data_IF_318932229767
#
_entry.id   IF_318932229767
#
_cell.length_a   1.000
_cell.length_b   1.000
_cell.length_c   1.000
_cell.angle_alpha   90.00
_cell.angle_beta   90.00
_cell.angle_gamma   90.00
#
_symmetry.space_group_name_H-M   'P 1'
#
loop_
_entity.id
_entity.type
_entity.pdbx_description
1 polymer ?
#
# COMPACT_ATOMS: atom_id res chain seq x y z
N UNK A 1 22.59 3.67 -23.49
CA UNK A 1 21.77 4.34 -22.57
C UNK A 1 20.15 4.19 -23.34
N UNK A 2 19.53 3.61 -22.39
CA UNK A 2 18.60 3.88 -23.11
C UNK A 2 17.55 4.23 -21.60
N UNK A 3 16.21 4.94 -22.28
CA UNK A 3 16.11 5.77 -21.57
C UNK A 3 14.16 5.28 -21.44
N UNK A 4 13.79 5.49 -19.95
CA UNK A 4 12.59 5.02 -19.61
C UNK A 4 11.66 6.25 -19.29
N UNK A 5 10.36 6.61 -20.37
CA UNK A 5 9.59 7.26 -19.85
C UNK A 5 8.42 7.05 -18.94
N UNK A 6 7.28 7.32 -17.83
CA UNK A 6 6.95 7.29 -17.28
C UNK A 6 6.31 8.52 -16.17
N UNK A 7 5.20 7.65 -16.64
CA UNK A 7 3.84 9.15 -15.47
C UNK A 7 3.62 8.51 -14.30
N UNK A 8 3.82 9.70 -13.49
CA UNK A 8 3.55 10.00 -12.12
C UNK A 8 1.58 10.00 -12.00
N UNK A 9 0.96 9.47 -11.48
CA UNK A 9 -0.32 9.73 -10.89
C UNK A 9 -0.86 9.21 -9.59
N UNK A 10 -1.63 9.81 -9.14
CA UNK A 10 -1.64 9.33 -7.30
C UNK A 10 -3.10 9.57 -7.34
N UNK A 11 -3.52 8.41 -6.44
CA UNK A 11 -4.72 8.44 -5.78
C UNK A 11 -4.95 8.98 -4.34
N UNK A 12 -5.43 10.18 -4.11
CA UNK A 12 -5.29 11.03 -2.95
C UNK A 12 -5.84 10.09 -1.73
N UNK A 13 -7.17 9.31 -2.03
CA UNK A 13 -7.90 8.38 -0.73
C UNK A 13 -8.12 7.45 -0.93
N UNK A 14 -6.93 6.67 -0.62
CA UNK A 14 -7.80 4.94 -0.08
C UNK A 14 -9.16 5.08 0.88
N UNK A 15 -9.65 5.81 1.47
CA UNK A 15 -10.61 6.22 1.95
C UNK A 15 -11.60 6.37 1.52
N UNK A 16 -11.70 7.01 0.03
CA UNK A 16 -12.83 7.27 -0.64
C UNK A 16 -13.29 6.08 -1.51
N UNK A 17 -12.37 5.25 -1.84
CA UNK A 17 -12.62 3.47 -1.77
C UNK A 17 -13.51 2.58 -0.84
N UNK A 18 -13.78 3.30 -0.16
CA UNK A 18 -14.27 2.34 1.38
C UNK A 18 -14.03 0.74 1.60
N UNK A 19 -12.61 1.13 1.60
CA UNK A 19 -11.62 -0.33 1.65
C UNK A 19 -11.47 -1.02 2.87
N UNK A 20 -12.68 -0.78 3.93
CA UNK A 20 -12.71 -1.11 5.08
C UNK A 20 -13.45 -2.07 5.94
N UNK A 21 -13.66 -2.97 4.59
CA UNK A 21 -14.33 -4.51 5.20
C UNK A 21 -13.78 -5.39 4.62
N UNK A 22 -12.79 -6.07 4.16
CA UNK A 22 -12.76 -7.17 3.35
C UNK A 22 -11.91 -8.22 5.06
N UNK A 23 -12.87 -8.44 6.12
CA UNK A 23 -12.29 -9.46 6.73
C UNK A 23 -12.66 -10.70 6.04
N UNK A 24 -11.58 -11.16 5.42
CA UNK A 24 -11.68 -12.59 5.15
C UNK A 24 -11.17 -13.89 4.95
N UNK A 25 -9.84 -13.01 4.03
CA UNK A 25 -8.85 -14.48 3.47
C UNK A 25 -7.60 -14.91 4.90
N UNK A 26 -8.48 -14.36 5.57
CA UNK A 26 -7.10 -15.81 6.70
C UNK A 26 -7.47 -16.38 7.20
N UNK A 27 -9.15 -16.57 6.99
CA UNK A 27 -9.14 -17.77 7.58
C UNK A 27 -9.07 -19.45 7.22
N UNK A 28 -8.83 -19.22 5.96
CA UNK A 28 -8.58 -20.85 4.86
C UNK A 28 -7.44 -21.12 5.64
N UNK A 29 -6.28 -20.67 6.80
CA UNK A 29 -5.37 -21.17 6.88
C UNK A 29 -4.77 -21.60 8.23
N UNK A 30 -4.94 -22.82 8.83
CA UNK A 30 -4.18 -23.40 10.26
C UNK A 30 -3.85 -22.48 11.13
N UNK A 31 -2.70 -21.79 10.72
CA UNK A 31 -1.51 -21.23 11.11
C UNK A 31 -2.14 -19.52 12.12
N UNK A 32 -1.98 -19.08 13.03
CA UNK A 32 -2.23 -17.96 13.56
C UNK A 32 -1.71 -17.19 12.82
N UNK A 33 -2.22 -16.22 12.42
CA UNK A 33 -1.64 -14.92 11.47
C UNK A 33 -0.24 -14.34 12.00
N UNK A 34 0.44 -14.60 13.14
CA UNK A 34 1.72 -14.19 13.52
C UNK A 34 2.39 -15.08 13.12
N UNK A 35 1.98 -16.43 12.40
CA UNK A 35 3.01 -17.40 12.40
C UNK A 35 3.54 -17.36 11.18
N UNK A 36 2.51 -16.43 10.01
CA UNK A 36 3.34 -16.40 8.86
C UNK A 36 4.51 -15.83 8.49
N UNK A 37 5.48 -16.08 7.86
CA UNK A 37 6.48 -15.14 7.21
C UNK A 37 5.72 -13.77 7.21
N UNK A 38 5.05 -13.33 6.02
CA UNK A 38 4.29 -11.96 5.70
C UNK A 38 3.85 -11.68 7.21
N UNK A 39 4.12 -12.04 8.08
CA UNK A 39 4.27 -10.78 9.36
C UNK A 39 4.92 -10.19 9.69
N UNK A 40 5.95 -9.70 9.37
CA UNK A 40 7.42 -9.57 9.23
C UNK A 40 6.99 -7.86 8.82
N UNK A 41 6.83 -8.09 8.07
CA UNK A 41 6.06 -6.81 7.51
C UNK A 41 5.20 -5.32 8.23
N UNK A 42 4.20 -6.54 8.69
CA UNK A 42 3.52 -5.97 9.90
C UNK A 42 4.80 -5.31 10.94
N UNK A 43 5.38 -6.04 11.43
CA UNK A 43 6.40 -6.33 12.39
C UNK A 43 7.09 -4.78 12.32
N UNK A 44 7.58 -4.56 11.13
CA UNK A 44 8.15 -3.70 10.36
C UNK A 44 7.92 -2.16 10.56
N UNK A 45 6.53 -1.95 10.26
CA UNK A 45 5.29 -0.77 10.01
C UNK A 45 5.44 -0.57 11.90
N UNK A 46 5.37 -1.60 12.81
CA UNK A 46 4.80 -1.41 13.75
C UNK A 46 6.15 -0.31 14.33
N UNK A 47 7.13 -1.27 14.09
CA UNK A 47 8.73 -0.59 14.39
C UNK A 47 8.86 1.36 14.11
N UNK A 48 8.50 0.93 13.12
CA UNK A 48 8.62 2.58 12.18
C UNK A 48 7.75 3.50 13.05
N UNK A 49 6.51 3.00 13.21
CA UNK A 49 5.38 3.85 13.80
C UNK A 49 5.41 3.58 15.41
N UNK A 50 6.71 3.02 15.73
CA UNK A 50 7.21 3.15 17.57
C UNK A 50 8.54 4.33 17.64
N UNK A 51 9.35 4.40 16.00
CA UNK A 51 9.74 5.37 15.99
C UNK A 51 9.28 7.01 15.51
N UNK A 52 8.51 6.78 14.80
CA UNK A 52 7.86 8.15 14.29
C UNK A 52 6.90 8.54 16.07
N UNK A 53 6.82 7.54 16.90
CA UNK A 53 6.58 8.25 18.08
C UNK A 53 7.42 8.98 19.13
N UNK A 54 8.60 8.13 18.85
CA UNK A 54 9.83 8.88 19.66
C UNK A 54 10.02 10.52 18.83
N UNK A 55 9.94 10.27 17.71
CA UNK A 55 10.52 11.47 16.99
C UNK A 55 9.18 12.72 16.11
N UNK A 56 8.35 12.93 16.87
CA UNK A 56 7.19 13.15 16.58
C UNK A 56 7.30 14.54 15.24
N UNK A 57 8.20 15.21 15.34
CA UNK A 57 9.04 16.24 14.82
C UNK A 57 9.56 15.80 13.00
N UNK A 58 9.09 14.35 12.87
CA UNK A 58 10.01 13.80 12.02
C UNK A 58 9.48 13.17 11.19
N UNK A 59 9.15 12.96 9.86
CA UNK A 59 8.32 12.05 8.95
C UNK A 59 8.82 10.87 8.70
N UNK A 60 8.55 9.83 9.24
CA UNK A 60 8.98 8.62 9.47
C UNK A 60 7.76 7.82 8.19
N UNK A 61 8.87 7.46 7.10
CA UNK A 61 7.56 6.53 5.77
C UNK A 61 8.07 4.75 5.76
N UNK A 62 7.33 4.05 6.05
CA UNK A 62 7.87 2.48 5.96
C UNK A 62 7.55 2.79 4.63
N UNK A 63 8.48 2.23 3.95
CA UNK A 63 8.85 1.60 2.45
C UNK A 63 8.94 0.20 2.44
N UNK A 64 8.08 -0.61 1.26
CA UNK A 64 8.42 -2.51 0.88
C UNK A 64 8.40 -2.38 0.18
N UNK A 65 8.66 -3.83 -0.72
CA UNK A 65 8.46 -3.82 -2.24
C UNK A 65 7.57 -4.82 -2.55
N UNK A 66 6.99 -5.26 -3.66
CA UNK A 66 6.07 -5.88 -3.62
C UNK A 66 5.82 -7.19 -2.80
N UNK A 67 6.56 -7.75 -2.37
CA UNK A 67 6.66 -8.44 -1.47
C UNK A 67 5.44 -8.08 -0.15
N UNK A 68 5.66 -6.85 0.24
CA UNK A 68 5.30 -6.48 1.17
C UNK A 68 3.40 -5.98 0.64
N UNK A 69 2.99 -5.99 -0.33
CA UNK A 69 1.67 -6.14 -0.65
C UNK A 69 0.82 -6.88 0.00
N UNK A 70 0.60 -6.56 1.62
CA UNK A 70 -0.03 -8.09 2.20
C UNK A 70 -0.67 -6.50 2.77
N UNK A 71 -2.53 -7.38 2.96
CA UNK A 71 -3.56 -6.73 3.52
C UNK A 71 -3.85 -6.24 4.94
N UNK A 72 -3.25 -7.30 5.89
CA UNK A 72 -2.88 -7.05 7.34
C UNK A 72 -1.97 -5.68 7.58
N UNK A 73 -0.76 -5.53 6.61
CA UNK A 73 -0.20 -4.10 6.94
C UNK A 73 -1.31 -3.23 6.70
N UNK A 74 -1.61 -3.16 5.82
CA UNK A 74 -2.73 -1.73 5.59
C UNK A 74 -3.83 -1.45 6.42
N UNK A 75 -4.87 -2.74 7.33
CA UNK A 75 -5.50 -2.70 8.11
C UNK A 75 -4.89 -2.40 9.58
N UNK A 76 -3.29 -2.85 9.77
CA UNK A 76 -2.95 -2.61 10.80
C UNK A 76 -2.72 -1.09 10.66
N UNK A 77 -1.92 -0.80 9.60
CA UNK A 77 -1.75 1.19 9.34
C UNK A 77 -3.13 1.97 9.21
N UNK A 78 -4.34 1.55 9.38
CA UNK A 78 -5.64 2.10 9.10
C UNK A 78 -6.14 2.41 11.02
N UNK A 79 -6.26 1.00 11.33
CA UNK A 79 -6.07 0.74 12.78
C UNK A 79 -5.53 1.26 13.83
N UNK A 80 -4.06 1.66 13.55
CA UNK A 80 -3.08 2.37 14.33
C UNK A 80 -3.56 3.83 14.53
N UNK A 81 -3.72 4.74 16.04
CA UNK A 81 -4.49 6.03 16.11
C UNK A 81 -3.17 6.47 16.22
N UNK A 82 -3.13 7.96 16.66
CA UNK A 82 -2.42 8.57 16.90
C UNK A 82 -1.46 8.99 15.94
N UNK A 83 0.08 9.21 16.82
CA UNK A 83 1.13 9.47 15.77
C UNK A 83 1.65 7.80 15.21
N UNK A 84 2.11 7.75 13.89
CA UNK A 84 2.47 6.79 12.92
C UNK A 84 3.15 6.91 12.00
N UNK A 85 4.19 6.05 11.71
CA UNK A 85 4.52 6.42 10.42
C UNK A 85 3.69 6.11 8.97
N UNK A 86 3.74 6.93 8.14
CA UNK A 86 2.93 6.23 6.26
C UNK A 86 3.62 5.71 6.24
N UNK A 87 3.04 4.55 5.36
CA UNK A 87 3.32 3.66 4.23
C UNK A 87 3.75 4.13 2.77
N UNK A 88 4.60 3.63 1.94
CA UNK A 88 5.08 2.93 0.38
C UNK A 88 4.69 1.81 0.18
N UNK A 89 3.89 1.41 -0.70
CA UNK A 89 4.21 -0.40 -0.86
C UNK A 89 3.93 -0.49 -2.19
N UNK A 90 5.16 -1.12 -2.51
CA UNK A 90 4.86 -1.40 -3.98
C UNK A 90 3.82 -2.26 -4.76
N UNK A 91 3.07 -2.42 -5.47
CA UNK A 91 1.48 -3.06 -5.50
C UNK A 91 2.55 -4.37 -6.09
N UNK A 92 1.83 -5.78 -6.06
CA UNK A 92 2.06 -7.05 -6.18
C UNK A 92 1.43 -7.36 -7.80
N UNK A 93 -0.15 -6.95 -7.26
CA UNK A 93 -0.82 -7.57 -8.85
C UNK A 93 -1.68 -6.29 -9.10
N UNK A 94 -1.66 -6.08 -10.68
CA UNK A 94 -2.14 -5.05 -11.24
C UNK A 94 -3.73 -5.12 -11.47
N UNK A 95 -3.99 -6.57 -10.51
CA UNK A 95 -5.46 -6.90 -10.58
C UNK A 95 -6.34 -6.36 -9.69
N UNK A 96 -5.96 -5.83 -8.83
CA UNK A 96 -6.71 -5.17 -7.24
C UNK A 96 -8.07 -4.86 -7.43
N UNK A 97 -9.07 -5.21 -6.64
CA UNK A 97 -10.57 -5.50 -6.74
C UNK A 97 -10.15 -4.11 -5.70
N UNK A 98 -11.27 -3.22 -6.19
CA UNK A 98 -11.25 -2.14 -5.04
C UNK A 98 -13.20 -2.24 -4.21
N UNK A 99 -13.22 -1.63 -3.19
CA UNK A 99 -14.64 -1.26 -3.25
C UNK A 99 -15.40 -0.11 -3.41
N UNK A 100 -16.78 0.15 -3.56
CA UNK A 100 -17.16 1.27 -3.99
C UNK A 100 -17.69 2.32 -2.51
N UNK A 101 -18.41 3.56 -2.92
CA UNK A 101 -18.40 4.18 -1.89
C UNK A 101 -19.68 3.45 -1.09
N UNK A 102 -19.96 2.69 -1.19
CA UNK A 102 -21.23 1.41 -0.30
C UNK A 102 -20.79 0.75 0.01
N UNK A 103 -19.27 0.05 0.13
CA UNK A 103 -18.55 -0.89 0.85
C UNK A 103 -18.87 -2.14 -0.29
N UNK A 104 -19.32 -2.37 -1.51
CA UNK A 104 -19.65 -3.30 -2.45
C UNK A 104 -18.53 -3.42 -3.30
N UNK A 105 -18.07 -4.42 -3.86
CA UNK A 105 -16.82 -5.06 -4.67
C UNK A 105 -17.43 -3.91 -5.96
N UNK A 106 -16.19 -3.23 -6.51
CA UNK A 106 -16.61 -2.46 -7.52
C UNK A 106 -16.15 -3.41 -8.78
N UNK A 107 -16.48 -2.84 -10.17
CA UNK A 107 -16.84 -3.94 -11.55
C UNK A 107 -15.53 -3.29 -11.74
N UNK A 108 -14.73 -2.40 -11.40
CA UNK A 108 -13.58 -1.81 -11.90
C UNK A 108 -12.67 -2.57 -10.93
N UNK A 109 -11.34 -2.75 -11.42
CA UNK A 109 -9.66 -2.70 -10.87
C UNK A 109 -8.77 -1.64 -10.68
N UNK A 110 -8.49 -1.78 -9.72
CA UNK A 110 -7.28 -0.32 -9.03
C UNK A 110 -6.51 0.15 -10.56
N UNK A 111 -6.31 -0.79 -11.07
CA UNK A 111 -5.35 -0.39 -12.32
C UNK A 111 -6.25 0.56 -13.47
N UNK A 112 -7.21 0.29 -13.92
CA UNK A 112 -8.37 0.07 -14.96
C UNK A 112 -8.85 1.69 -14.29
N UNK A 113 -9.05 2.29 -13.32
CA UNK A 113 -9.16 3.21 -12.29
C UNK A 113 -7.89 4.05 -12.46
N UNK A 114 -6.63 4.38 -12.21
CA UNK A 114 -5.36 4.74 -12.72
C UNK A 114 -5.42 4.97 -13.81
N UNK A 115 -5.40 4.16 -14.74
CA UNK A 115 -5.08 4.17 -16.31
C UNK A 115 -6.13 5.85 -16.61
N UNK A 116 -6.90 6.14 -16.15
CA UNK A 116 -8.05 7.23 -16.68
C UNK A 116 -7.26 8.73 -16.16
N UNK A 117 -6.88 9.05 -14.59
CA UNK A 117 -6.51 9.65 -13.97
C UNK A 117 -5.45 10.35 -14.93
N UNK A 118 -5.44 11.49 -15.25
CA UNK A 118 -4.91 12.64 -16.08
C UNK A 118 -3.24 12.28 -15.31
N UNK A 119 -2.25 12.32 -15.94
CA UNK A 119 -0.84 12.23 -15.55
C UNK A 119 -0.36 13.69 -14.98
N UNK A 120 0.12 13.47 -13.50
CA UNK A 120 0.41 15.25 -13.12
C UNK A 120 1.88 15.17 -13.06
N UNK A 121 2.19 14.29 -13.76
CA UNK A 121 3.97 14.79 -14.58
C UNK A 121 4.56 13.72 -15.39
N UNK A 122 5.08 13.35 -16.35
CA UNK A 122 5.98 12.68 -17.33
C UNK A 122 7.45 12.79 -17.05
N UNK A 123 7.76 11.85 -16.10
CA UNK A 123 9.36 11.29 -15.46
C UNK A 123 10.13 10.93 -16.30
N UNK A 124 11.50 11.07 -16.88
CA UNK A 124 12.50 10.29 -17.69
C UNK A 124 14.01 9.82 -16.53
N UNK A 125 13.83 8.55 -16.60
CA UNK A 125 14.80 8.08 -16.24
C UNK A 125 16.19 7.66 -17.17
N UNK A 126 17.18 7.80 -17.02
CA UNK A 126 18.62 7.09 -17.76
C UNK A 126 19.01 5.95 -16.84
N UNK A 127 18.26 5.20 -17.46
CA UNK A 127 19.26 3.84 -16.82
C UNK A 127 20.87 3.58 -17.49
N UNK A 128 21.37 3.17 -16.13
CA UNK A 128 23.04 3.01 -16.11
C UNK A 128 22.99 1.81 -16.61
N UNK A 129 23.83 1.71 -18.32
CA UNK A 129 24.66 0.21 -18.40
C UNK A 129 25.32 -0.72 -17.36
N UNK A 130 24.43 -1.79 -17.97
CA UNK A 130 25.12 -2.66 -16.79
C UNK A 130 26.15 -3.23 -16.58
#
# INVERSE_FOLDING_TARGET
MTSLKTSIKTITYLSDTGCLEIQGASLLHKKHVSEKETWRWVEGYNKATELARQCPDTHVLSISDREGDFYDLFERAEQTPGIKADWLVRMKFNNRATLNINGKRDHRLLHERIMEITPQQLVEFTIPDG
#
